data_IF_571455029120
#
_entry.id   IF_571455029120
#
_cell.length_a   1.000
_cell.length_b   1.000
_cell.length_c   1.000
_cell.angle_alpha   90.00
_cell.angle_beta   90.00
_cell.angle_gamma   90.00
#
_symmetry.space_group_name_H-M   'P 1'
#
loop_
_entity.id
_entity.type
_entity.pdbx_description
1 polymer ?
#
# COMPACT_ATOMS: atom_id res chain seq x y z
N UNK A 1 26.35 -15.35 -12.29
CA UNK A 1 26.47 -13.92 -12.30
C UNK A 1 25.45 -13.20 -13.70
N UNK A 2 24.09 -12.86 -12.85
CA UNK A 2 23.15 -11.95 -13.92
C UNK A 2 23.99 -10.93 -14.19
N UNK A 3 23.95 -10.38 -15.73
CA UNK A 3 24.67 -9.28 -15.91
C UNK A 3 23.82 -7.57 -15.72
N UNK A 4 24.10 -6.75 -15.47
CA UNK A 4 23.32 -5.99 -15.25
C UNK A 4 21.90 -5.45 -15.95
N UNK A 5 21.17 -5.42 -16.11
CA UNK A 5 19.63 -5.55 -16.40
C UNK A 5 19.51 -4.31 -17.03
N UNK A 6 19.48 -4.30 -18.85
CA UNK A 6 19.32 -3.57 -19.98
C UNK A 6 18.76 -2.31 -19.23
N UNK A 7 18.68 -1.20 -18.92
CA UNK A 7 18.28 0.35 -18.59
C UNK A 7 17.18 0.77 -19.45
N UNK A 8 17.07 0.01 -20.46
CA UNK A 8 15.90 0.55 -21.45
C UNK A 8 14.61 -0.26 -21.02
N UNK A 9 15.26 -1.78 -20.76
CA UNK A 9 14.24 -2.67 -20.54
C UNK A 9 13.88 -2.01 -19.02
N UNK A 10 14.80 -1.53 -17.89
CA UNK A 10 14.57 -1.62 -17.29
C UNK A 10 13.17 -0.45 -16.54
N UNK A 11 13.56 0.95 -17.96
CA UNK A 11 12.56 1.69 -17.51
C UNK A 11 11.09 1.25 -18.40
N UNK A 12 11.37 0.74 -19.41
CA UNK A 12 9.81 0.27 -19.82
C UNK A 12 9.16 -0.43 -19.00
N UNK A 13 9.61 -1.88 -18.40
CA UNK A 13 9.04 -1.95 -17.14
C UNK A 13 8.39 -1.33 -15.95
N UNK A 14 9.26 -0.13 -16.02
CA UNK A 14 8.80 1.17 -14.80
C UNK A 14 7.46 1.91 -15.46
N UNK A 15 7.65 1.85 -16.84
CA UNK A 15 6.49 2.75 -17.12
C UNK A 15 5.13 1.67 -17.46
N UNK A 16 5.13 0.47 -17.86
CA UNK A 16 4.48 -0.53 -17.88
C UNK A 16 3.16 -0.19 -16.21
N UNK A 17 3.84 -0.33 -15.28
CA UNK A 17 4.18 -1.17 -14.27
C UNK A 17 3.29 0.60 -14.03
N UNK A 18 3.47 1.59 -14.10
CA UNK A 18 2.85 2.68 -13.31
C UNK A 18 1.98 3.23 -14.09
N UNK A 19 1.69 2.98 -15.87
CA UNK A 19 0.22 2.74 -16.50
C UNK A 19 -0.74 2.08 -15.51
N UNK A 20 -0.46 0.67 -15.40
CA UNK A 20 -1.37 -0.06 -14.99
C UNK A 20 -2.13 -0.04 -13.16
N UNK A 21 -0.85 0.73 -12.68
CA UNK A 21 -1.27 1.46 -11.47
C UNK A 21 -2.58 3.04 -11.50
N UNK A 22 -1.87 3.15 -12.67
CA UNK A 22 -2.85 4.75 -12.91
C UNK A 22 -3.86 4.33 -13.40
N UNK A 23 -4.59 3.16 -14.26
CA UNK A 23 -5.54 2.41 -14.56
C UNK A 23 -6.50 2.52 -13.78
N UNK A 24 -5.64 1.45 -12.33
CA UNK A 24 -6.55 1.08 -10.99
C UNK A 24 -6.80 2.44 -10.15
N UNK A 25 -5.89 3.15 -9.86
CA UNK A 25 -6.31 3.95 -9.70
C UNK A 25 -7.39 5.41 -9.86
N UNK A 26 -7.34 5.05 -10.92
CA UNK A 26 -8.77 6.12 -11.66
C UNK A 26 -9.96 5.16 -11.67
N UNK A 27 -10.30 3.68 -12.10
CA UNK A 27 -11.69 2.57 -11.74
C UNK A 27 -11.23 2.54 -9.89
N UNK A 28 -10.97 3.44 -9.01
CA UNK A 28 -11.16 3.18 -7.80
C UNK A 28 -11.70 4.54 -7.33
N UNK A 29 -10.72 5.42 -7.95
CA UNK A 29 -11.69 7.03 -7.73
C UNK A 29 -12.83 6.67 -8.24
N UNK A 30 -13.46 6.17 -9.40
CA UNK A 30 -14.83 5.80 -9.81
C UNK A 30 -15.53 5.46 -9.16
N UNK A 31 -15.06 3.73 -8.61
CA UNK A 31 -15.71 3.14 -7.24
C UNK A 31 -16.44 4.23 -5.60
N UNK A 32 -15.10 5.17 -5.64
CA UNK A 32 -15.41 5.52 -4.64
C UNK A 32 -16.35 6.66 -4.44
N UNK A 33 -16.46 7.39 -5.73
CA UNK A 33 -17.33 8.51 -5.66
C UNK A 33 -19.18 7.84 -6.54
N UNK A 34 -18.79 6.69 -6.36
CA UNK A 34 -20.24 5.94 -7.29
C UNK A 34 -20.40 5.88 -5.68
N UNK A 35 -19.68 4.88 -4.63
CA UNK A 35 -20.17 4.94 -3.59
C UNK A 35 -20.95 5.87 -2.19
N UNK A 36 -20.08 7.42 -2.31
CA UNK A 36 -20.38 8.57 -2.20
C UNK A 36 -21.28 9.16 -2.60
N UNK A 37 -21.87 8.71 -3.99
CA UNK A 37 -23.33 8.90 -4.50
C UNK A 37 -24.51 8.50 -3.91
N UNK A 38 -24.08 6.80 -3.78
CA UNK A 38 -24.90 5.94 -3.32
C UNK A 38 -25.69 6.33 -1.89
N UNK A 39 -24.63 6.94 -1.01
CA UNK A 39 -24.75 7.23 0.12
C UNK A 39 -23.82 5.93 1.02
N UNK A 40 -23.20 6.70 2.07
CA UNK A 40 -22.65 5.37 3.10
C UNK A 40 -23.38 4.06 3.43
N UNK A 41 -24.72 5.00 3.57
CA UNK A 41 -25.68 3.25 4.68
C UNK A 41 -26.04 1.97 3.69
N UNK A 42 -25.91 2.73 2.39
CA UNK A 42 -25.76 1.22 1.61
C UNK A 42 -24.40 0.74 1.48
N UNK A 43 -23.27 1.02 1.89
CA UNK A 43 -22.01 0.29 2.37
C UNK A 43 -22.44 -0.54 3.13
N UNK A 44 -22.86 -0.55 3.82
CA UNK A 44 -23.42 -1.50 4.88
C UNK A 44 -23.99 -2.46 4.32
N UNK A 45 -24.48 -2.90 3.08
CA UNK A 45 -25.37 -3.78 2.49
C UNK A 45 -24.32 -4.27 1.52
N UNK A 46 -23.25 -3.58 0.76
CA UNK A 46 -22.38 -4.20 0.02
C UNK A 46 -21.73 -5.13 0.84
N UNK A 47 -22.14 -6.79 0.46
CA UNK A 47 -21.44 -7.77 1.18
C UNK A 47 -19.64 -7.66 1.04
N UNK A 48 -18.91 -8.07 2.03
CA UNK A 48 -17.40 -8.48 1.80
C UNK A 48 -16.81 -8.63 0.30
N UNK A 49 -17.34 -9.56 -0.49
CA UNK A 49 -16.93 -9.60 -1.69
C UNK A 49 -16.61 -8.54 -3.03
N UNK A 50 -17.82 -7.49 -2.57
CA UNK A 50 -17.34 -6.45 -3.56
C UNK A 50 -16.27 -5.79 -3.28
N UNK A 51 -15.50 -5.57 -2.20
CA UNK A 51 -14.69 -4.96 -1.61
C UNK A 51 -13.10 -5.86 -1.75
N UNK A 52 -13.05 -7.37 -1.79
CA UNK A 52 -12.55 -8.26 -2.65
C UNK A 52 -12.01 -8.07 -3.49
N UNK A 53 -13.23 -7.94 -4.53
CA UNK A 53 -13.13 -8.03 -6.15
C UNK A 53 -12.17 -6.67 -6.40
N UNK A 54 -12.69 -5.50 -5.84
CA UNK A 54 -11.86 -4.07 -6.08
C UNK A 54 -10.63 -4.48 -5.37
N UNK A 55 -10.27 -4.98 -4.46
CA UNK A 55 -8.84 -5.01 -4.09
C UNK A 55 -8.12 -5.79 -4.65
N UNK A 56 -8.80 -7.20 -5.29
CA UNK A 56 -7.85 -8.05 -6.22
C UNK A 56 -7.56 -7.04 -7.82
N UNK A 57 -8.24 -6.31 -8.36
CA UNK A 57 -8.30 -5.46 -9.38
C UNK A 57 -7.25 -4.39 -9.18
N UNK A 58 -7.10 -3.95 -7.58
CA UNK A 58 -5.56 -3.33 -7.41
C UNK A 58 -4.31 -4.12 -7.34
N UNK A 59 -4.61 -5.33 -6.59
CA UNK A 59 -3.31 -6.50 -7.09
C UNK A 59 -3.35 -6.83 -8.80
N UNK A 60 -3.93 -6.50 -9.39
CA UNK A 60 -3.31 -7.10 -11.07
C UNK A 60 -3.19 -5.77 -11.20
N UNK A 61 -3.80 -4.48 -10.99
CA UNK A 61 -3.36 -3.20 -11.38
C UNK A 61 -1.85 -2.77 -11.23
N UNK A 62 -0.84 -4.19 -9.85
CA UNK A 62 -0.07 -3.45 -9.35
C UNK A 62 0.41 -2.66 -8.51
N UNK A 63 -1.06 -2.31 -7.64
CA UNK A 63 -1.32 -1.38 -6.35
C UNK A 63 -1.51 -2.00 -4.98
N UNK A 64 -0.63 -2.73 -4.77
CA UNK A 64 -1.24 -3.58 -3.64
C UNK A 64 -1.15 -2.91 -2.24
N UNK A 65 -0.21 -1.56 -2.45
CA UNK A 65 -0.91 -0.48 -1.02
C UNK A 65 -2.61 -0.05 -1.23
N UNK A 66 -2.97 0.21 -2.94
CA UNK A 66 -4.51 0.61 -2.38
C UNK A 66 -5.37 -0.31 -2.30
N UNK A 67 -4.69 -1.89 -3.00
CA UNK A 67 -5.18 -2.93 -2.57
C UNK A 67 -5.34 -3.26 -1.22
N UNK A 68 -4.66 -2.79 0.25
CA UNK A 68 -4.85 -3.20 1.65
C UNK A 68 -5.76 -1.79 2.14
N UNK A 69 -5.54 -0.58 1.32
CA UNK A 69 -6.61 0.27 1.60
C UNK A 69 -8.12 0.13 1.37
N UNK A 70 -8.24 -0.59 0.29
CA UNK A 70 -9.78 -1.28 0.04
C UNK A 70 -10.09 -2.22 0.54
N UNK A 71 -9.66 -3.24 0.99
CA UNK A 71 -9.64 -3.98 2.35
C UNK A 71 -10.30 -3.77 3.92
N UNK A 72 -9.22 -2.10 3.95
CA UNK A 72 -9.83 -1.98 5.44
C UNK A 72 -11.01 -0.95 5.00
N UNK A 73 -11.49 -0.31 3.77
CA UNK A 73 -12.78 -0.22 3.69
C UNK A 73 -13.66 -0.79 4.33
N UNK A 74 -13.70 -2.06 3.00
CA UNK A 74 -14.42 -3.22 3.56
C UNK A 74 -14.90 -3.95 5.06
N UNK A 75 -13.49 -3.46 5.63
CA UNK A 75 -14.11 -4.29 7.21
C UNK A 75 -14.60 -3.35 7.77
N UNK A 76 -14.75 -1.79 7.53
CA UNK A 76 -15.39 -0.78 8.22
C UNK A 76 -16.83 -1.23 8.95
N UNK A 77 -18.19 -1.16 7.96
CA UNK A 77 -19.10 -1.02 7.98
C UNK A 77 -19.88 -2.65 9.25
N UNK A 78 -18.60 -3.10 9.32
CA UNK A 78 -18.81 -4.45 10.49
C UNK A 78 -18.17 -4.06 12.05
N UNK A 79 -17.61 -2.83 11.85
CA UNK A 79 -16.38 -2.24 12.98
C UNK A 79 -17.31 -1.71 14.18
N UNK A 80 -18.76 -1.74 14.19
CA UNK A 80 -19.57 -1.11 15.39
C UNK A 80 -20.20 0.50 15.44
N UNK A 81 -20.67 1.12 16.01
CA UNK A 81 -21.01 2.26 15.94
C UNK A 81 -20.05 3.51 15.34
N UNK A 82 -20.91 4.42 14.73
CA UNK A 82 -20.09 5.67 14.27
C UNK A 82 -19.32 5.11 12.70
N UNK A 83 -19.50 4.21 12.75
CA UNK A 83 -18.79 3.35 11.12
C UNK A 83 -19.07 4.09 10.01
N UNK A 84 -20.06 4.89 9.62
CA UNK A 84 -20.32 5.35 8.27
C UNK A 84 -19.20 7.17 8.46
N UNK A 85 -19.10 7.39 9.34
CA UNK A 85 -18.00 9.26 9.81
C UNK A 85 -16.58 7.84 9.36
N UNK A 86 -16.42 6.67 10.60
CA UNK A 86 -14.78 5.80 9.42
C UNK A 86 -14.62 5.84 8.38
N UNK A 87 -16.59 5.56 8.29
CA UNK A 87 -15.82 5.04 6.18
C UNK A 87 -15.65 6.04 5.35
N UNK A 88 -15.96 7.19 5.76
CA UNK A 88 -16.08 8.45 5.11
C UNK A 88 -14.95 9.27 5.07
N UNK A 89 -14.26 8.92 5.75
CA UNK A 89 -12.55 9.44 6.80
C UNK A 89 -11.46 9.02 5.92
N UNK A 90 -11.77 7.18 5.72
CA UNK A 90 -11.08 6.33 5.21
C UNK A 90 -11.05 6.31 3.51
N UNK A 91 -12.63 6.66 3.31
CA UNK A 91 -12.62 7.07 1.82
C UNK A 91 -11.90 8.53 1.06
N UNK A 92 -11.81 9.80 2.19
CA UNK A 92 -11.16 10.70 1.74
C UNK A 92 -9.42 10.14 2.08
N UNK A 93 -9.04 9.46 2.73
CA UNK A 93 -7.67 9.20 2.79
C UNK A 93 -7.30 8.72 1.33
N UNK A 94 -8.04 7.39 1.43
CA UNK A 94 -7.72 6.54 0.20
C UNK A 94 -8.00 7.57 -1.38
N UNK A 95 -9.07 8.34 -1.32
CA UNK A 95 -8.96 9.01 -2.42
C UNK A 95 -7.96 10.33 -2.69
N UNK A 96 -7.39 10.70 -1.32
CA UNK A 96 -6.39 11.91 -1.17
C UNK A 96 -4.80 11.23 -1.94
N UNK A 97 -4.96 9.48 -1.54
CA UNK A 97 -3.52 9.08 -1.94
C UNK A 97 -3.79 8.24 -3.76
N UNK A 98 -5.21 8.38 -4.18
CA UNK A 98 -5.32 8.06 -5.62
C UNK A 98 -4.97 9.22 -6.50
N UNK A 99 -5.17 10.23 -6.16
CA UNK A 99 -5.18 11.51 -6.52
C UNK A 99 -4.13 11.94 -6.39
N UNK A 100 -2.95 11.89 -5.28
CA UNK A 100 -1.40 12.15 -4.96
C UNK A 100 -0.65 11.03 -6.14
N UNK A 101 -1.01 10.03 -6.20
CA UNK A 101 -0.64 9.33 -7.14
C UNK A 101 -0.62 9.80 -8.90
N UNK A 102 -1.91 10.19 -9.31
CA UNK A 102 -2.54 10.90 -10.49
C UNK A 102 -1.08 11.98 -10.70
N UNK A 103 -0.99 12.86 -9.81
CA UNK A 103 -0.50 13.96 -9.76
C UNK A 103 1.36 13.92 -8.82
N UNK A 104 1.79 12.47 -9.48
CA UNK A 104 3.24 12.08 -8.82
C UNK A 104 3.93 12.83 -9.18
N UNK A 105 4.44 13.22 -10.97
CA UNK A 105 5.37 14.12 -11.23
C UNK A 105 5.20 15.45 -10.95
N UNK A 106 4.01 16.06 -10.22
CA UNK A 106 4.40 16.92 -9.93
C UNK A 106 4.45 17.72 -8.34
N UNK A 107 4.64 16.46 -7.80
CA UNK A 107 4.83 16.39 -6.77
C UNK A 107 6.57 16.50 -6.39
N UNK A 108 6.76 17.33 -4.71
CA UNK A 108 7.81 17.49 -4.41
C UNK A 108 9.03 15.80 -4.23
N UNK A 109 9.83 15.62 -4.38
CA UNK A 109 10.82 14.53 -4.35
C UNK A 109 10.21 13.33 -3.02
N UNK A 110 10.40 14.16 -2.23
CA UNK A 110 10.00 13.02 -0.30
C UNK A 110 8.41 12.91 -0.81
N UNK A 111 7.48 13.54 -1.23
CA UNK A 111 6.25 13.19 -1.01
C UNK A 111 5.79 12.68 -2.27
N UNK A 112 6.46 12.53 -3.27
CA UNK A 112 6.39 11.44 -4.56
C UNK A 112 6.91 9.97 -4.35
N UNK A 113 8.16 10.35 -3.47
CA UNK A 113 8.43 8.63 -2.77
C UNK A 113 7.77 7.92 -1.51
N UNK A 114 6.86 9.11 -1.16
CA UNK A 114 5.61 8.75 -0.08
C UNK A 114 4.94 7.61 -0.74
N UNK A 115 4.50 8.73 -1.63
CA UNK A 115 2.94 8.54 -2.85
C UNK A 115 3.10 6.86 -3.36
N UNK A 116 4.10 6.74 -3.73
CA UNK A 116 4.74 5.41 -4.06
C UNK A 116 5.09 4.33 -3.25
N UNK A 117 5.59 4.45 -2.03
CA UNK A 117 5.69 3.45 -1.50
C UNK A 117 4.31 3.31 -0.55
N UNK A 118 3.09 4.36 -0.46
CA UNK A 118 1.66 3.86 -0.24
C UNK A 118 0.87 3.27 -1.11
N UNK A 119 1.38 3.44 -2.70
CA UNK A 119 0.61 2.46 -3.50
C UNK A 119 1.23 1.38 -3.29
N UNK A 120 2.40 0.86 -2.91
CA UNK A 120 2.99 -0.63 -2.47
C UNK A 120 4.50 -0.71 -3.83
N UNK A 121 4.63 0.48 -4.23
CA UNK A 121 6.02 0.54 -4.89
C UNK A 121 7.06 0.28 -3.84
N UNK A 122 8.43 -0.49 -4.03
CA UNK A 122 9.68 -0.56 -3.10
C UNK A 122 10.10 1.06 -3.24
N UNK A 123 10.16 1.60 -2.24
CA UNK A 123 10.95 2.81 -2.10
C UNK A 123 12.76 1.68 -2.12
N UNK A 124 13.44 2.49 -3.43
CA UNK A 124 15.36 2.13 -3.20
C UNK A 124 15.58 2.43 -1.77
N UNK A 125 16.40 1.46 -1.55
CA UNK A 125 17.04 1.62 -0.03
C UNK A 125 18.07 2.75 -0.47
N UNK A 126 17.59 3.66 0.27
CA UNK A 126 18.79 4.90 0.24
C UNK A 126 19.78 4.89 1.20
N UNK A 127 21.13 5.44 1.36
CA UNK A 127 22.15 5.07 2.70
C UNK A 127 23.27 4.21 2.49
N UNK A 128 24.14 4.68 2.94
CA UNK A 128 25.74 3.69 3.05
C UNK A 128 24.82 2.20 4.16
N UNK A 129 25.16 0.99 3.73
CA UNK A 129 25.00 0.03 4.27
C UNK A 129 25.58 -0.13 5.96
N UNK A 130 24.69 -0.15 7.08
CA UNK A 130 25.67 -0.09 8.24
C UNK A 130 25.46 -2.03 9.00
N UNK A 131 26.99 -1.88 9.06
CA UNK A 131 27.27 -3.16 10.48
C UNK A 131 26.93 -2.76 11.53
N UNK A 132 26.48 -3.66 12.13
CA UNK A 132 26.32 -3.55 14.03
C UNK A 132 25.96 -4.73 14.66
N UNK A 133 25.99 -4.38 15.35
CA UNK A 133 25.60 -6.13 16.77
C UNK A 133 23.98 -5.92 16.69
N UNK A 134 23.30 -6.23 16.36
CA UNK A 134 21.91 -6.08 16.24
C UNK A 134 21.04 -6.84 17.64
N UNK A 135 21.00 -6.56 17.91
CA UNK A 135 20.06 -7.28 19.47
C UNK A 135 18.54 -7.20 18.75
N UNK A 136 17.81 -8.32 18.78
CA UNK A 136 16.60 -8.51 18.52
C UNK A 136 15.55 -7.79 19.81
N UNK A 137 15.03 -7.43 19.67
CA UNK A 137 13.95 -6.66 21.05
C UNK A 137 12.41 -7.84 20.78
N UNK A 138 11.93 -7.89 19.80
CA UNK A 138 10.61 -8.21 19.82
C UNK A 138 10.55 -9.08 17.96
N UNK A 139 9.73 -10.23 18.00
CA UNK A 139 9.18 -10.39 16.78
C UNK A 139 7.80 -10.87 16.83
N UNK A 140 7.05 -10.42 15.83
CA UNK A 140 5.88 -11.00 16.00
C UNK A 140 5.91 -11.58 14.12
N UNK A 141 5.35 -12.69 14.32
CA UNK A 141 4.39 -13.57 12.59
C UNK A 141 2.99 -13.02 13.08
N UNK A 142 2.74 -12.50 12.20
CA UNK A 142 1.55 -12.28 11.37
C UNK A 142 1.41 -12.66 9.81
N UNK A 143 -0.17 -13.94 9.89
CA UNK A 143 -0.07 -14.44 8.60
C UNK A 143 -1.61 -14.66 8.40
N UNK A 144 -2.14 -15.47 7.29
CA UNK A 144 -3.22 -16.02 7.19
C UNK A 144 -3.09 -17.20 6.34
N UNK A 145 -3.54 -17.89 5.80
CA UNK A 145 -3.10 -19.56 4.96
C UNK A 145 -2.02 -19.88 3.71
N UNK A 146 -1.69 -18.41 3.64
CA UNK A 146 -1.04 -18.15 2.24
C UNK A 146 -0.25 -17.50 2.33
N UNK A 147 0.66 -16.65 3.14
CA UNK A 147 1.43 -16.04 3.32
C UNK A 147 2.20 -15.48 4.85
N UNK A 148 3.19 -15.96 5.08
CA UNK A 148 3.46 -14.97 6.59
C UNK A 148 4.56 -14.07 6.77
N UNK A 149 4.24 -13.11 7.13
CA UNK A 149 4.90 -11.99 7.48
C UNK A 149 5.42 -12.02 8.99
N UNK A 150 6.43 -12.27 9.17
CA UNK A 150 7.56 -11.66 10.15
C UNK A 150 8.02 -10.28 10.20
N UNK A 151 7.86 -9.48 11.59
CA UNK A 151 8.25 -8.59 12.00
C UNK A 151 9.13 -8.23 12.93
N UNK A 152 10.62 -7.95 12.61
CA UNK A 152 11.87 -8.06 13.96
C UNK A 152 12.42 -6.70 13.88
N UNK A 153 12.06 -6.57 15.70
CA UNK A 153 12.34 -5.12 16.10
C UNK A 153 13.70 -5.22 16.27
N UNK A 154 14.63 -4.41 16.28
CA UNK A 154 16.34 -4.23 16.11
C UNK A 154 17.14 -3.40 17.02
N UNK A 155 17.67 -3.42 17.89
CA UNK A 155 18.39 -2.61 18.31
C UNK A 155 20.10 -3.22 17.93
N UNK A 156 20.83 -1.74 17.46
CA UNK A 156 22.14 -1.44 16.86
C UNK A 156 22.53 -1.23 18.38
N UNK A 157 23.93 -1.88 18.96
CA UNK A 157 24.68 -1.33 20.46
C UNK A 157 26.01 -0.80 20.64
N UNK A 158 26.18 -1.26 19.21
CA UNK A 158 27.43 -0.20 18.91
C UNK A 158 27.23 1.30 18.16
N UNK A 159 25.72 1.37 17.22
CA UNK A 159 25.52 2.75 16.53
C UNK A 159 24.14 3.00 17.06
N UNK A 160 23.67 2.62 18.41
CA UNK A 160 22.46 2.96 18.92
C UNK A 160 21.18 3.03 17.63
N UNK A 161 21.09 2.06 17.41
CA UNK A 161 20.02 2.74 16.17
C UNK A 161 18.98 1.68 16.08
N UNK A 162 17.55 2.06 15.88
CA UNK A 162 16.47 1.03 16.25
C UNK A 162 16.61 0.32 14.54
N UNK A 163 15.59 -0.68 14.34
CA UNK A 163 15.39 -1.02 12.92
C UNK A 163 14.54 -2.00 12.68
N UNK A 164 13.64 -1.81 11.90
CA UNK A 164 12.50 -2.97 11.74
C UNK A 164 12.47 -3.73 10.56
N UNK A 165 12.93 -5.12 10.69
CA UNK A 165 13.31 -6.03 9.30
C UNK A 165 12.37 -6.95 9.36
N UNK A 166 11.37 -6.67 8.24
CA UNK A 166 10.18 -7.40 7.30
C UNK A 166 10.87 -8.41 6.71
N UNK A 167 10.43 -9.65 7.01
CA UNK A 167 10.61 -11.13 5.98
C UNK A 167 8.94 -12.12 6.08
N UNK A 168 9.03 -11.93 4.84
CA UNK A 168 7.72 -12.39 3.65
C UNK A 168 7.70 -13.75 3.61
N UNK A 169 7.34 -14.77 4.22
CA UNK A 169 7.47 -16.71 3.74
C UNK A 169 6.26 -16.91 3.71
#
# INVERSE_FOLDING_TARGET
>A
GEGPADPVAVRRRTERRAARITSGARELEQRLTDLLRGGLAAAGRSGHGLWEETAARMVDAQAPGLAGRVRELGAIPGSGPGWPVRLLEECALTHLLDRAWLAADRLPAPFATTVRTRVGLPSPVAGAPVRDHWLVLAQYDTGDARLTTRRAWLYGTTGGRTALVLSYG
#
